data_IF_799031833594
#
_entry.id   IF_799031833594
#
_cell.length_a   1.000
_cell.length_b   1.000
_cell.length_c   1.000
_cell.angle_alpha   90.00
_cell.angle_beta   90.00
_cell.angle_gamma   90.00
#
_symmetry.space_group_name_H-M   'P 1'
#
loop_
_entity.id
_entity.type
_entity.pdbx_description
1 polymer ?
#
# COMPACT_ATOMS: atom_id res chain seq x y z
N UNK A 1 -15.31 -4.17 2.54
CA UNK A 1 -14.08 -3.50 1.71
C UNK A 1 -13.32 -4.94 1.05
N UNK A 2 -12.65 -4.96 -0.22
CA UNK A 2 -11.92 -5.34 -0.91
C UNK A 2 -10.29 -5.42 -0.80
N UNK A 3 -9.56 -5.91 -0.30
CA UNK A 3 -8.20 -5.39 -0.85
C UNK A 3 -7.16 -6.32 -1.15
N UNK A 4 -7.03 -5.68 -2.14
CA UNK A 4 -5.93 -6.14 -3.23
C UNK A 4 -4.09 -5.64 -2.77
N UNK A 5 -3.84 -6.84 -2.57
CA UNK A 5 -2.46 -6.89 -1.47
C UNK A 5 -1.91 -8.42 -1.39
N UNK A 6 -0.77 -8.37 -1.18
CA UNK A 6 0.12 -9.30 -0.76
C UNK A 6 1.02 -9.03 0.57
N UNK A 7 1.24 -10.05 1.41
CA UNK A 7 2.09 -10.08 1.95
C UNK A 7 3.67 -10.46 1.91
N UNK A 8 4.41 -9.92 2.12
CA UNK A 8 5.70 -10.28 1.52
C UNK A 8 7.01 -10.62 1.91
N UNK A 9 7.81 -11.70 2.33
CA UNK A 9 9.07 -11.72 2.79
C UNK A 9 10.58 -11.71 2.13
N UNK A 10 10.76 -10.82 2.22
CA UNK A 10 12.36 -10.56 1.37
C UNK A 10 13.67 -10.30 2.19
N UNK A 11 14.51 -11.17 2.20
CA UNK A 11 15.56 -10.78 3.00
C UNK A 11 15.41 -10.61 4.57
N UNK A 12 14.42 -11.49 5.13
CA UNK A 12 13.97 -11.46 6.38
C UNK A 12 13.36 -10.53 6.93
N UNK A 13 12.90 -9.66 6.15
CA UNK A 13 11.80 -8.35 5.90
C UNK A 13 10.67 -9.01 5.98
N UNK A 14 9.66 -8.78 6.57
CA UNK A 14 8.11 -9.20 6.29
C UNK A 14 7.24 -7.60 5.73
N UNK A 15 6.57 -7.29 4.74
CA UNK A 15 5.96 -6.11 4.74
C UNK A 15 4.86 -6.45 3.79
N UNK A 16 3.76 -5.40 3.73
CA UNK A 16 2.84 -5.48 2.76
C UNK A 16 2.39 -4.69 1.67
N UNK A 17 2.42 -5.48 0.36
CA UNK A 17 1.99 -4.29 -0.57
C UNK A 17 0.93 -4.05 -1.01
N UNK A 18 -0.08 -3.23 -0.57
CA UNK A 18 -1.71 -2.60 -0.73
C UNK A 18 -1.76 -2.07 -1.99
N UNK A 19 -2.45 -2.67 -3.41
CA UNK A 19 -2.92 -1.45 -4.11
C UNK A 19 -4.39 -0.98 -3.82
N UNK A 20 -3.71 0.43 -4.11
CA UNK A 20 -5.06 1.65 -4.20
C UNK A 20 -4.92 2.26 -5.34
N UNK A 21 -6.38 2.77 -5.83
CA UNK A 21 -5.90 3.73 -6.50
C UNK A 21 -5.00 5.32 -6.76
N UNK A 22 -5.18 5.49 -7.61
CA UNK A 22 -3.80 6.48 -7.71
C UNK A 22 -4.43 8.18 -6.81
N UNK A 23 -5.67 8.29 -6.95
CA UNK A 23 -6.24 9.36 -6.17
C UNK A 23 -5.74 9.24 -4.60
N UNK A 24 -5.17 8.08 -4.37
CA UNK A 24 -4.90 7.93 -2.73
C UNK A 24 -4.02 8.46 -2.59
N UNK A 25 -2.77 7.88 -3.43
CA UNK A 25 -1.57 8.36 -3.38
C UNK A 25 -0.98 9.58 -4.17
N UNK A 26 -1.56 10.34 -4.78
CA UNK A 26 -1.97 11.94 -5.34
C UNK A 26 -1.46 12.64 -3.81
N UNK A 27 -2.44 12.31 -2.90
CA UNK A 27 -2.31 13.29 -1.61
C UNK A 27 -1.39 12.56 -0.32
N UNK A 28 -0.51 12.97 0.10
CA UNK A 28 0.00 12.95 1.10
C UNK A 28 -0.75 12.20 2.75
N UNK A 29 -2.25 13.30 2.79
CA UNK A 29 -3.10 12.77 3.67
C UNK A 29 -3.70 11.68 3.70
N UNK A 30 -3.87 11.52 2.14
CA UNK A 30 -5.15 10.16 1.88
C UNK A 30 -3.88 8.73 1.61
N UNK A 31 -2.61 9.05 1.75
CA UNK A 31 -1.72 8.20 2.12
C UNK A 31 -1.64 7.43 3.61
N UNK A 32 -1.50 8.53 4.54
CA UNK A 32 -1.72 8.54 5.91
C UNK A 32 -2.58 8.14 6.21
N UNK A 33 -3.75 8.57 5.97
CA UNK A 33 -4.94 8.03 6.55
C UNK A 33 -5.20 6.14 6.14
N UNK A 34 -4.48 6.37 4.64
CA UNK A 34 -5.30 4.53 4.31
C UNK A 34 -4.55 3.65 4.85
N UNK A 35 -3.18 3.94 5.04
CA UNK A 35 -1.66 3.03 5.99
C UNK A 35 -2.73 2.98 7.01
N UNK A 36 -3.28 4.13 7.69
CA UNK A 36 -3.67 3.82 9.42
C UNK A 36 -4.70 3.11 9.81
N UNK A 37 -5.29 3.12 8.27
CA UNK A 37 -7.12 1.88 8.26
C UNK A 37 -6.01 0.84 8.15
N UNK A 38 -5.59 0.21 7.07
CA UNK A 38 -4.83 -0.65 6.79
C UNK A 38 -3.98 -1.26 8.11
N UNK A 39 -3.52 -0.94 8.74
CA UNK A 39 -2.29 -1.32 9.57
C UNK A 39 -3.24 -2.25 10.77
N UNK A 40 -4.77 -2.01 10.70
CA UNK A 40 -5.34 -3.26 11.76
C UNK A 40 -5.06 -4.22 10.79
N UNK A 41 -4.91 -4.62 9.87
CA UNK A 41 -4.90 -5.64 9.08
C UNK A 41 -3.61 -6.47 8.56
N UNK A 42 -3.06 -5.56 8.22
CA UNK A 42 -1.11 -6.24 8.44
C UNK A 42 -0.73 -5.57 10.04
N UNK A 43 -0.64 -5.98 10.92
CA UNK A 43 -0.13 -5.64 12.19
C UNK A 43 1.35 -5.76 12.39
N UNK A 44 2.00 -4.88 12.86
CA UNK A 44 3.59 -5.12 13.01
C UNK A 44 4.59 -5.23 11.73
N UNK A 45 3.58 -4.64 10.15
CA UNK A 45 4.61 -4.93 9.06
C UNK A 45 4.57 -3.72 8.51
N UNK A 46 5.59 -2.94 7.89
CA UNK A 46 5.28 -2.00 6.92
C UNK A 46 4.62 -2.03 6.05
N UNK A 47 4.15 -1.10 5.66
CA UNK A 47 3.00 -1.23 4.56
C UNK A 47 3.50 -0.19 3.49
N UNK A 48 3.11 -1.03 2.37
CA UNK A 48 4.04 -0.33 0.79
C UNK A 48 2.43 0.24 0.21
N UNK A 49 1.95 1.34 -0.18
CA UNK A 49 1.10 1.68 -1.00
C UNK A 49 1.65 1.78 -2.83
N UNK A 50 1.10 0.84 -3.37
CA UNK A 50 1.32 0.77 -4.77
C UNK A 50 -0.04 1.61 -5.53
N UNK A 51 0.27 2.17 -6.37
CA UNK A 51 -0.97 2.43 -7.57
C UNK A 51 -0.22 2.82 -8.76
N UNK A 52 -1.12 2.61 -10.09
CA UNK A 52 -0.68 2.59 -11.09
C UNK A 52 -0.53 4.31 -11.89
N UNK A 53 -0.15 4.63 -12.75
CA UNK A 53 -0.43 5.39 -13.55
C UNK A 53 -1.09 5.59 -14.29
N UNK A 54 -1.45 6.59 -15.68
CA UNK A 54 -2.32 6.46 -16.54
C UNK A 54 -1.86 5.61 -17.88
N UNK A 55 -0.25 5.42 -17.74
CA UNK A 55 0.36 4.13 -18.54
C UNK A 55 0.37 2.97 -17.98
N UNK A 56 0.06 2.96 -16.91
CA UNK A 56 -0.32 1.56 -16.33
C UNK A 56 0.97 1.43 -15.64
N UNK A 57 1.78 2.13 -15.34
CA UNK A 57 2.99 2.28 -14.56
C UNK A 57 3.39 1.57 -13.17
N UNK A 58 3.54 1.20 -12.57
CA UNK A 58 3.21 1.22 -10.71
C UNK A 58 4.35 1.86 -10.06
N UNK A 59 3.93 2.59 -9.68
CA UNK A 59 4.03 3.57 -8.26
C UNK A 59 4.47 2.94 -7.50
N UNK A 60 5.46 2.72 -6.15
CA UNK A 60 5.48 2.40 -4.65
C UNK A 60 5.59 3.74 -3.72
N UNK A 61 4.98 3.63 -2.52
CA UNK A 61 4.96 4.43 -1.19
C UNK A 61 5.08 4.04 -0.22
#
# INVERSE_FOLDING_TARGET
>A
MTIHGAVIIEQGVTFAIIAVKQSVTMYTARMVQTRHELAQFFPNMPIILMSQDNSGTPHYY
#
